data_IF_728551090891
#
_entry.id   IF_728551090891
#
_cell.length_a   1.000
_cell.length_b   1.000
_cell.length_c   1.000
_cell.angle_alpha   90.00
_cell.angle_beta   90.00
_cell.angle_gamma   90.00
#
_symmetry.space_group_name_H-M   'P 1'
#
loop_
_entity.id
_entity.type
_entity.pdbx_description
1 polymer ?
#
# COMPACT_ATOMS: atom_id res chain seq x y z
N UNK A 1 15.04 17.20 -10.44
CA UNK A 1 14.07 16.56 -11.03
C UNK A 1 14.04 14.91 -11.07
N UNK A 2 15.14 14.63 -10.89
CA UNK A 2 15.75 12.79 -10.85
C UNK A 2 14.96 12.23 -9.20
N UNK A 3 14.21 12.89 -8.21
CA UNK A 3 14.31 12.64 -7.20
C UNK A 3 12.55 12.81 -7.62
N UNK A 4 12.10 13.38 -8.07
CA UNK A 4 10.36 13.47 -8.82
C UNK A 4 10.16 12.19 -9.76
N UNK A 5 11.03 11.95 -10.64
CA UNK A 5 11.07 10.62 -11.10
C UNK A 5 11.15 9.17 -11.04
N UNK A 6 12.23 9.56 -10.38
CA UNK A 6 12.48 8.44 -9.04
C UNK A 6 10.75 8.13 -8.08
N UNK A 7 10.60 8.90 -7.79
CA UNK A 7 9.40 8.46 -7.06
C UNK A 7 7.84 8.10 -7.14
N UNK A 8 7.52 9.13 -8.32
CA UNK A 8 6.77 8.94 -9.30
C UNK A 8 6.59 7.24 -9.74
N UNK A 9 7.51 7.24 -10.38
CA UNK A 9 7.55 5.32 -11.55
C UNK A 9 7.49 4.37 -10.21
N UNK A 10 8.36 4.70 -8.87
CA UNK A 10 8.04 3.70 -7.84
C UNK A 10 6.99 3.40 -7.63
N UNK A 11 5.87 5.02 -7.15
CA UNK A 11 4.62 4.70 -6.65
C UNK A 11 3.92 4.44 -8.10
N UNK A 12 3.92 4.32 -9.59
CA UNK A 12 3.24 4.27 -10.24
C UNK A 12 3.26 2.74 -10.23
N UNK A 13 4.48 2.18 -10.65
CA UNK A 13 5.15 0.55 -10.57
C UNK A 13 4.38 -0.25 -9.52
N UNK A 14 4.42 0.29 -8.45
CA UNK A 14 3.69 -0.24 -7.13
C UNK A 14 2.55 -0.24 -7.21
N UNK A 15 1.68 0.90 -7.67
CA UNK A 15 0.25 0.72 -8.14
C UNK A 15 -0.33 -0.09 -9.35
N UNK A 16 0.65 -0.45 -10.24
CA UNK A 16 0.71 -1.58 -11.67
C UNK A 16 0.87 -2.90 -10.45
N UNK A 17 1.84 -3.01 -9.69
CA UNK A 17 1.71 -4.51 -8.80
C UNK A 17 0.84 -4.41 -8.40
N UNK A 18 0.16 -3.91 -7.15
CA UNK A 18 -1.02 -4.06 -6.37
C UNK A 18 -2.48 -4.87 -7.67
N UNK A 19 -2.42 -4.10 -8.26
CA UNK A 19 -3.85 -4.61 -9.40
C UNK A 19 -3.12 -5.50 -10.51
N UNK A 20 -1.80 -6.06 -11.05
CA UNK A 20 -1.52 -6.90 -11.79
C UNK A 20 -2.32 -8.35 -11.09
N UNK A 21 -2.04 -8.67 -9.52
CA UNK A 21 -2.60 -9.80 -8.71
C UNK A 21 -3.72 -10.35 -9.39
N UNK A 22 -4.94 -9.56 -9.54
CA UNK A 22 -6.34 -10.18 -9.92
C UNK A 22 -6.36 -10.25 -11.88
N UNK A 23 -6.84 -11.69 -11.42
CA UNK A 23 -7.10 -12.14 -13.02
C UNK A 23 -8.47 -11.50 -13.76
N UNK A 24 -9.01 -10.56 -14.00
CA UNK A 24 -10.16 -9.75 -14.46
C UNK A 24 -10.23 -10.03 -15.55
N UNK A 25 -11.53 -10.22 -16.47
CA UNK A 25 -11.67 -9.78 -17.30
C UNK A 25 -12.60 -8.66 -17.97
N UNK A 26 -12.62 -8.03 -18.58
CA UNK A 26 -14.09 -6.98 -18.96
C UNK A 26 -14.77 -7.40 -19.57
N UNK A 27 -15.96 -6.98 -20.10
CA UNK A 27 -17.03 -7.41 -21.22
C UNK A 27 -17.06 -6.23 -21.54
N UNK A 28 -16.59 -6.00 -22.51
CA UNK A 28 -17.17 -4.29 -23.62
C UNK A 28 -18.37 -5.08 -24.20
N UNK A 29 -19.29 -4.41 -24.36
CA UNK A 29 -20.34 -4.46 -25.37
C UNK A 29 -21.56 -4.44 -24.81
N UNK A 30 -22.96 -3.60 -25.10
CA UNK A 30 -24.31 -3.34 -24.79
C UNK A 30 -25.13 -3.90 -26.02
N UNK A 31 -25.99 -4.21 -25.72
CA UNK A 31 -26.86 -5.17 -27.10
C UNK A 31 -27.18 -6.30 -27.50
N UNK A 32 -27.65 -6.53 -28.82
CA UNK A 32 -27.33 -7.64 -29.73
C UNK A 32 -26.14 -7.91 -29.93
N UNK A 33 -24.75 -7.10 -30.53
CA UNK A 33 -23.66 -7.11 -30.77
C UNK A 33 -22.90 -8.14 -29.93
N UNK A 34 -21.38 -8.78 -30.51
CA UNK A 34 -21.07 -9.95 -29.88
C UNK A 34 -20.17 -9.49 -28.78
N UNK A 35 -20.21 -9.44 -27.68
CA UNK A 35 -19.69 -8.84 -26.71
C UNK A 35 -18.16 -9.57 -26.60
N UNK A 36 -17.25 -8.48 -26.30
CA UNK A 36 -15.44 -8.51 -27.04
C UNK A 36 -14.94 -8.70 -24.95
N UNK A 37 -13.94 -9.44 -25.12
CA UNK A 37 -13.56 -10.16 -23.65
C UNK A 37 -12.16 -9.28 -23.71
N UNK A 38 -12.04 -8.31 -23.03
CA UNK A 38 -10.74 -7.79 -22.85
C UNK A 38 -10.24 -8.24 -21.35
N UNK A 39 -8.75 -8.38 -21.18
CA UNK A 39 -7.92 -8.78 -20.11
C UNK A 39 -7.83 -7.58 -19.33
N UNK A 40 -8.34 -7.11 -18.19
CA UNK A 40 -8.48 -6.33 -17.19
C UNK A 40 -6.44 -5.40 -17.10
N UNK A 41 -5.69 -6.49 -16.85
CA UNK A 41 -4.12 -6.05 -16.95
C UNK A 41 -3.82 -5.60 -18.64
N UNK A 42 -4.17 -5.28 -19.33
CA UNK A 42 -4.39 -4.61 -20.45
C UNK A 42 -5.08 -4.05 -20.95
N UNK A 43 -5.92 -3.76 -20.19
CA UNK A 43 -6.75 -2.59 -20.55
C UNK A 43 -6.09 -1.13 -20.33
N UNK A 44 -6.71 -0.61 -21.10
CA UNK A 44 -6.32 1.58 -20.82
C UNK A 44 -7.04 2.09 -19.39
N UNK A 45 -8.17 1.46 -19.17
CA UNK A 45 -8.67 1.64 -18.54
C UNK A 45 -7.84 1.34 -17.00
N UNK A 46 -7.11 0.00 -16.68
CA UNK A 46 -6.38 -0.11 -15.80
C UNK A 46 -5.49 1.15 -15.85
N UNK A 47 -4.58 1.26 -16.59
CA UNK A 47 -3.59 2.73 -16.21
C UNK A 47 -3.92 3.85 -16.07
N UNK A 48 -5.12 4.49 -16.41
CA UNK A 48 -5.99 5.32 -16.11
C UNK A 48 -6.18 5.35 -14.28
N UNK A 49 -7.27 4.01 -14.18
CA UNK A 49 -7.35 4.04 -13.05
C UNK A 49 -5.67 4.18 -12.08
N UNK A 50 -4.67 3.54 -12.58
CA UNK A 50 -3.64 3.61 -11.63
C UNK A 50 -3.07 5.17 -11.63
N UNK A 51 -3.03 5.78 -12.63
CA UNK A 51 -3.23 6.81 -12.88
C UNK A 51 -3.42 8.42 -11.91
N UNK A 52 -4.79 8.15 -12.04
CA UNK A 52 -5.66 9.08 -11.81
C UNK A 52 -6.85 8.73 -10.26
N UNK A 53 -6.78 7.44 -9.91
CA UNK A 53 -8.24 7.25 -9.40
C UNK A 53 -7.59 6.50 -8.09
N UNK A 54 -6.90 7.25 -6.79
CA UNK A 54 -6.40 8.15 -6.86
C UNK A 54 -5.37 8.69 -7.31
N UNK A 55 -5.22 10.03 -7.52
CA UNK A 55 -3.99 10.46 -8.43
C UNK A 55 -2.93 9.36 -7.65
N UNK A 56 -1.67 8.85 -8.85
CA UNK A 56 -0.23 8.34 -8.34
C UNK A 56 0.68 9.55 -7.38
N UNK A 57 0.54 10.84 -7.99
CA UNK A 57 1.29 11.73 -7.21
C UNK A 57 0.62 12.01 -5.79
N UNK A 58 -0.82 11.79 -5.29
CA UNK A 58 -1.42 12.23 -4.19
C UNK A 58 -0.21 10.87 -2.89
N UNK A 59 -0.16 9.84 -3.16
CA UNK A 59 0.65 9.16 -2.59
C UNK A 59 2.45 9.77 -2.37
N UNK A 60 2.60 10.94 -3.01
CA UNK A 60 4.41 11.51 -2.76
C UNK A 60 4.01 12.34 -1.39
N UNK A 61 2.82 12.63 -0.45
CA UNK A 61 2.46 13.43 0.39
C UNK A 61 2.52 12.38 1.64
N UNK A 62 2.43 11.21 1.42
CA UNK A 62 2.96 9.96 1.92
C UNK A 62 4.43 9.78 3.09
N UNK A 63 5.38 10.70 1.87
CA UNK A 63 6.84 10.62 2.20
C UNK A 63 7.30 12.07 2.90
N UNK A 64 8.08 11.62 3.85
CA UNK A 64 8.41 12.70 4.85
C UNK A 64 10.16 12.91 4.29
N UNK A 65 10.32 14.11 4.73
CA UNK A 65 12.13 14.77 4.94
C UNK A 65 12.85 14.16 6.00
N UNK A 66 13.74 13.18 5.72
CA UNK A 66 14.80 12.55 6.99
C UNK A 66 15.75 13.44 6.47
N UNK A 67 15.66 14.76 7.41
CA UNK A 67 17.21 15.38 7.71
C UNK A 67 18.63 14.82 8.21
N UNK A 68 18.55 13.52 8.55
CA UNK A 68 19.68 12.70 8.99
C UNK A 68 19.88 11.68 7.85
N UNK A 69 19.44 11.85 6.78
CA UNK A 69 19.88 11.09 5.06
C UNK A 69 20.48 11.94 4.25
N UNK A 70 21.23 11.57 3.37
CA UNK A 70 21.48 12.24 2.18
C UNK A 70 20.93 11.80 0.69
N UNK A 71 20.79 12.98 -0.35
CA UNK A 71 20.54 12.29 -1.90
C UNK A 71 18.85 12.17 -1.65
N UNK A 72 18.36 11.53 -2.57
CA UNK A 72 17.31 11.01 -2.88
C UNK A 72 16.55 10.28 -1.44
N UNK A 73 17.47 9.36 -0.79
CA UNK A 73 17.35 8.71 0.47
C UNK A 73 16.57 9.67 1.44
N UNK A 74 16.65 10.86 1.27
CA UNK A 74 15.95 11.78 2.65
C UNK A 74 14.25 11.80 2.00
N UNK A 75 13.77 11.33 1.03
CA UNK A 75 12.33 11.18 1.01
C UNK A 75 12.31 9.62 1.33
N UNK A 76 11.61 9.42 1.89
CA UNK A 76 11.48 8.32 3.05
C UNK A 76 9.35 7.96 3.82
N UNK A 77 9.12 7.49 3.56
CA UNK A 77 7.48 7.00 4.07
C UNK A 77 8.01 6.62 5.68
N UNK A 78 6.83 7.69 6.27
CA UNK A 78 7.09 7.16 7.42
C UNK A 78 7.68 8.72 8.47
N UNK A 79 7.84 8.50 9.89
CA UNK A 79 8.25 9.31 10.83
C UNK A 79 9.88 9.63 10.76
N UNK A 80 10.17 11.10 10.72
CA UNK A 80 11.70 10.82 11.12
C UNK A 80 12.47 10.54 12.07
N UNK A 81 13.50 10.45 12.21
CA UNK A 81 14.26 10.14 13.31
C UNK A 81 14.63 11.34 14.77
N UNK A 82 14.72 12.84 13.38
CA UNK A 82 14.61 13.94 14.48
C UNK A 82 12.84 14.20 14.84
N UNK A 83 12.13 13.39 13.89
CA UNK A 83 10.75 14.38 14.64
C UNK A 83 10.27 13.46 15.31
N UNK A 84 10.55 12.30 15.35
CA UNK A 84 10.04 11.25 16.07
C UNK A 84 10.62 11.11 17.76
N UNK A 85 12.19 11.92 17.66
CA UNK A 85 12.98 12.40 18.64
C UNK A 85 12.03 13.88 19.39
N UNK A 86 11.80 14.80 18.70
CA UNK A 86 10.80 15.55 18.88
C UNK A 86 9.60 15.02 20.04
N UNK A 87 8.82 14.64 19.26
CA UNK A 87 7.44 13.82 19.80
C UNK A 87 7.83 13.92 21.13
N UNK A 88 9.21 12.46 20.93
CA UNK A 88 9.19 12.07 22.80
C UNK A 88 9.57 12.79 23.23
N UNK A 89 10.09 13.88 23.26
CA UNK A 89 10.35 14.72 24.20
C UNK A 89 9.11 15.72 25.03
N UNK A 90 8.37 16.30 23.75
CA UNK A 90 7.14 17.01 23.89
C UNK A 90 6.45 15.81 25.34
N UNK A 91 6.05 14.62 24.80
CA UNK A 91 5.52 13.56 25.45
C UNK A 91 6.16 13.70 26.98
N UNK A 92 6.84 13.68 27.00
CA UNK A 92 7.66 13.66 28.17
C UNK A 92 7.42 14.85 29.05
N UNK A 93 6.88 16.02 28.70
CA UNK A 93 6.50 17.30 29.23
C UNK A 93 7.52 17.99 28.79
N UNK A 94 8.67 18.12 28.23
CA UNK A 94 9.40 19.17 27.82
C UNK A 94 8.66 20.03 26.97
N UNK A 95 8.54 21.33 26.91
CA UNK A 95 8.22 22.05 25.82
C UNK A 95 9.14 22.59 25.13
N UNK A 96 9.05 21.97 23.69
CA UNK A 96 9.55 22.29 22.76
C UNK A 96 8.50 23.05 22.02
N UNK A 97 9.09 24.32 21.75
CA UNK A 97 8.69 25.79 20.62
C UNK A 97 9.23 25.59 19.73
N UNK A 98 8.73 25.31 18.50
CA UNK A 98 8.92 24.91 17.27
C UNK A 98 8.57 26.14 15.92
N UNK A 99 7.59 26.73 16.95
CA UNK A 99 6.61 28.00 16.13
C UNK A 99 5.66 27.35 15.47
N UNK A 100 5.26 26.48 15.52
CA UNK A 100 4.42 25.40 14.42
C UNK A 100 3.29 24.85 15.51
N UNK A 101 1.92 24.79 15.44
CA UNK A 101 0.83 23.98 15.74
C UNK A 101 1.24 22.45 16.28
N UNK A 102 0.99 21.85 17.34
CA UNK A 102 1.22 20.25 17.17
C UNK A 102 0.40 19.41 16.68
N UNK A 103 -0.60 20.09 15.76
CA UNK A 103 -1.22 19.46 14.54
C UNK A 103 -0.99 19.58 13.64
N UNK A 104 0.30 19.78 13.36
CA UNK A 104 0.57 20.65 12.19
C UNK A 104 2.49 19.79 12.23
N UNK A 105 2.49 19.41 13.07
CA UNK A 105 3.55 18.22 12.69
C UNK A 105 4.12 17.13 11.98
N UNK A 106 3.10 16.75 11.92
CA UNK A 106 2.87 15.62 10.70
C UNK A 106 2.66 15.99 9.59
N UNK A 107 2.16 17.25 9.47
CA UNK A 107 1.77 17.44 7.96
C UNK A 107 3.03 17.42 6.98
N UNK A 108 2.36 17.17 5.40
CA UNK A 108 3.49 17.63 4.79
C UNK A 108 4.74 18.51 5.00
N UNK A 109 5.99 18.88 4.50
CA UNK A 109 7.30 19.72 4.26
C UNK A 109 6.73 20.36 3.28
N UNK A 110 6.98 21.37 3.39
CA UNK A 110 6.93 22.27 1.87
C UNK A 110 7.93 21.63 0.49
N UNK A 111 8.77 21.17 0.80
CA UNK A 111 9.92 20.47 0.05
C UNK A 111 8.87 19.02 -0.64
N UNK A 112 8.23 17.88 0.17
CA UNK A 112 7.28 17.50 -0.48
C UNK A 112 6.09 17.62 -0.87
N UNK A 113 5.70 19.12 -0.65
CA UNK A 113 4.31 19.47 -1.23
C UNK A 113 4.71 20.01 -2.92
N UNK A 114 5.69 20.30 -3.01
CA UNK A 114 6.67 20.76 -4.03
C UNK A 114 7.43 19.70 -4.84
N UNK A 115 7.51 18.54 -4.30
CA UNK A 115 7.89 17.35 -4.92
C UNK A 115 6.02 16.85 -5.72
N UNK A 116 5.48 16.85 -4.84
CA UNK A 116 4.30 16.53 -5.62
C UNK A 116 3.76 17.47 -6.58
N UNK A 117 3.57 18.74 -6.66
CA UNK A 117 3.34 19.37 -7.79
C UNK A 117 3.89 18.91 -9.16
N UNK A 118 5.38 19.12 -8.66
CA UNK A 118 6.25 18.37 -10.00
C UNK A 118 5.97 17.16 -10.50
N UNK A 119 5.28 16.08 -9.22
CA UNK A 119 4.93 14.95 -10.00
C UNK A 119 3.51 15.11 -10.70
N UNK A 120 2.98 16.23 -10.57
CA UNK A 120 1.40 16.14 -11.30
C UNK A 120 1.79 16.90 -12.72
N UNK A 121 3.01 17.89 -12.93
CA UNK A 121 3.64 17.73 -14.31
C UNK A 121 4.41 17.23 -15.22
N UNK A 122 4.75 16.04 -14.43
CA UNK A 122 5.68 15.28 -14.82
C UNK A 122 4.72 14.13 -15.52
N UNK A 123 3.50 14.02 -14.64
CA UNK A 123 2.24 12.33 -15.41
C UNK A 123 2.00 13.27 -16.54
N UNK A 124 1.26 14.66 -16.36
CA UNK A 124 1.03 15.70 -17.33
C UNK A 124 1.93 15.41 -18.83
N UNK A 125 3.49 15.45 -18.39
CA UNK A 125 4.25 15.94 -19.70
C UNK A 125 4.55 14.52 -20.42
N UNK A 126 4.41 13.49 -19.55
CA UNK A 126 5.20 11.88 -20.02
C UNK A 126 3.69 11.28 -19.92
N UNK A 127 2.51 11.53 -20.28
CA UNK A 127 1.46 10.40 -20.64
C UNK A 127 1.54 9.61 -21.50
N UNK A 128 2.21 10.76 -22.41
CA UNK A 128 2.22 9.44 -23.73
C UNK A 128 3.33 8.44 -23.96
N UNK A 129 4.01 8.70 -23.72
CA UNK A 129 5.44 8.04 -23.01
C UNK A 129 5.28 6.80 -21.79
N UNK A 130 4.38 7.17 -21.01
CA UNK A 130 3.64 6.04 -20.26
C UNK A 130 2.69 5.39 -20.70
N UNK A 131 1.86 5.70 -21.86
CA UNK A 131 0.80 4.97 -22.62
C UNK A 131 1.61 3.89 -23.44
N UNK A 132 2.61 4.69 -24.40
CA UNK A 132 3.69 3.68 -24.85
C UNK A 132 4.56 2.83 -24.06
N UNK A 133 5.01 2.77 -23.18
CA UNK A 133 5.46 2.11 -22.48
C UNK A 133 4.37 0.87 -21.95
N UNK A 134 3.47 1.17 -21.55
CA UNK A 134 2.32 0.24 -20.58
C UNK A 134 1.53 -0.57 -21.72
N UNK A 135 1.39 -0.34 -23.43
CA UNK A 135 1.08 -1.35 -24.18
C UNK A 135 1.99 -1.79 -24.94
N UNK A 136 3.23 -1.49 -25.21
CA UNK A 136 4.33 -2.09 -26.21
C UNK A 136 5.34 -2.50 -25.51
N UNK A 137 5.98 -2.18 -24.02
CA UNK A 137 7.38 -2.21 -23.37
C UNK A 137 7.10 -2.59 -22.18
N UNK A 138 5.91 -3.20 -21.58
CA UNK A 138 6.24 -3.81 -20.15
C UNK A 138 7.21 -4.62 -20.06
N UNK A 139 8.17 -5.09 -20.87
CA UNK A 139 9.16 -5.76 -20.61
C UNK A 139 10.11 -5.52 -19.89
N UNK A 140 10.27 -3.46 -20.46
CA UNK A 140 11.72 -3.03 -19.94
C UNK A 140 10.79 -2.59 -18.52
N UNK A 141 12.24 -2.28 -17.85
CA UNK A 141 12.15 -1.42 -16.69
C UNK A 141 11.51 0.09 -16.75
N UNK A 142 10.74 0.39 -16.11
CA UNK A 142 9.81 1.81 -16.35
C UNK A 142 10.77 3.06 -15.77
N UNK A 143 11.46 2.73 -14.49
CA UNK A 143 12.41 3.38 -14.43
C UNK A 143 14.01 4.11 -15.11
N UNK A 144 13.93 2.64 -15.76
CA UNK A 144 15.06 2.61 -17.28
C UNK A 144 14.29 3.67 -18.30
N UNK A 145 12.94 3.34 -18.99
CA UNK A 145 12.34 3.68 -20.38
C UNK A 145 12.21 5.29 -19.86
N UNK A 146 11.69 5.58 -18.88
CA UNK A 146 10.65 7.25 -18.66
C UNK A 146 12.00 7.91 -17.90
N UNK A 147 12.72 7.27 -16.84
CA UNK A 147 13.26 8.33 -16.28
C UNK A 147 14.85 8.75 -16.17
N UNK A 148 15.33 7.60 -16.90
CA UNK A 148 16.94 7.47 -17.42
C UNK A 148 16.83 7.53 -18.91
N UNK A 149 15.80 7.03 -19.62
CA UNK A 149 16.10 7.71 -21.25
C UNK A 149 15.04 8.97 -21.77
N UNK A 150 13.77 9.80 -21.06
CA UNK A 150 13.74 10.39 -21.51
C UNK A 150 13.91 12.08 -20.42
N UNK A 151 13.09 11.26 -19.40
CA UNK A 151 13.18 12.41 -18.64
C UNK A 151 13.97 13.26 -18.14
N UNK A 152 15.33 12.55 -17.58
CA UNK A 152 16.47 13.42 -16.85
C UNK A 152 17.49 13.28 -17.79
N UNK A 153 18.42 14.11 -17.96
CA UNK A 153 19.27 14.36 -18.41
C UNK A 153 20.74 13.67 -17.67
N UNK A 154 21.59 13.30 -18.75
CA UNK A 154 22.79 12.41 -18.48
C UNK A 154 23.78 12.59 -17.04
N UNK A 155 23.32 13.96 -16.48
CA UNK A 155 24.55 13.92 -15.57
C UNK A 155 23.25 14.19 -13.90
N UNK A 156 21.69 13.85 -14.67
CA UNK A 156 21.16 13.98 -13.24
C UNK A 156 20.86 12.53 -12.90
N UNK A 157 21.12 11.87 -13.21
CA UNK A 157 21.06 10.11 -13.16
C UNK A 157 21.42 9.62 -11.97
N UNK A 158 22.12 10.31 -10.67
CA UNK A 158 22.76 9.61 -9.58
C UNK A 158 22.13 9.44 -8.78
N UNK A 159 20.55 9.95 -8.45
CA UNK A 159 19.39 9.30 -7.74
C UNK A 159 19.30 7.97 -7.89
N UNK A 160 18.95 7.77 -9.19
CA UNK A 160 18.24 6.17 -9.19
C UNK A 160 19.00 5.01 -8.82
N UNK A 161 20.55 5.54 -9.24
CA UNK A 161 21.23 4.59 -8.04
C UNK A 161 21.19 4.15 -6.71
N UNK A 162 20.94 5.38 -6.01
CA UNK A 162 21.08 5.62 -4.93
C UNK A 162 20.38 4.66 -3.94
N UNK A 163 21.02 3.44 -3.04
CA UNK A 163 20.36 2.81 -1.97
C UNK A 163 21.02 3.16 -1.00
N UNK A 164 19.72 3.64 0.32
CA UNK A 164 19.49 3.60 1.56
C UNK A 164 20.52 2.51 2.64
N UNK A 165 21.85 2.39 3.26
CA UNK A 165 22.20 1.95 4.05
C UNK A 165 21.96 3.06 5.19
N UNK A 166 21.25 1.88 6.04
CA UNK A 166 21.23 2.46 7.41
C UNK A 166 22.65 2.80 8.25
N UNK A 167 22.77 4.10 8.65
CA UNK A 167 24.06 4.47 9.12
C UNK A 167 24.00 3.37 10.50
N UNK A 168 25.04 2.69 10.20
CA UNK A 168 25.02 1.14 11.58
C UNK A 168 25.08 2.02 12.88
N UNK A 169 24.25 1.43 13.55
CA UNK A 169 24.43 1.76 15.32
C UNK A 169 26.09 1.76 15.30
N UNK A 170 26.64 2.65 16.02
CA UNK A 170 28.14 2.46 16.58
C UNK A 170 28.42 1.57 17.14
N UNK A 171 28.70 0.46 16.39
CA UNK A 171 29.53 -0.87 17.26
C UNK A 171 30.62 -0.56 17.77
N UNK A 172 30.74 -0.10 19.09
CA UNK A 172 31.60 -0.23 20.06
C UNK A 172 32.29 -1.40 19.59
N UNK A 173 33.85 -1.39 19.52
CA UNK A 173 35.09 -2.01 18.70
C UNK A 173 35.23 -2.97 20.46
N UNK A 174 35.11 -4.65 19.65
CA UNK A 174 35.06 -5.70 20.28
C UNK A 174 36.13 -5.61 21.70
N UNK A 175 35.86 -6.59 22.72
CA UNK A 175 36.78 -8.03 23.50
C UNK A 175 35.82 -8.68 23.41
N UNK A 176 35.82 -10.14 23.10
CA UNK A 176 35.92 -11.45 23.49
C UNK A 176 34.77 -11.83 23.89
N UNK A 177 33.63 -12.30 23.31
CA UNK A 177 32.52 -13.54 23.47
C UNK A 177 31.80 -14.01 22.14
N UNK A 178 31.86 -14.37 21.25
CA UNK A 178 31.11 -15.10 20.34
C UNK A 178 30.42 -16.18 20.47
N UNK A 179 31.07 -16.96 20.57
CA UNK A 179 30.30 -18.80 21.08
C UNK A 179 29.07 -19.02 22.12
N UNK A 180 28.71 -17.22 23.01
CA UNK A 180 27.79 -17.71 24.00
C UNK A 180 26.20 -17.30 23.14
N UNK A 181 26.86 -15.58 22.61
CA UNK A 181 25.69 -15.30 22.37
C UNK A 181 25.04 -15.81 20.76
N UNK A 182 25.97 -17.23 20.03
CA UNK A 182 24.91 -17.91 19.16
C UNK A 182 23.86 -18.64 19.42
N UNK A 183 24.44 -19.40 20.85
CA UNK A 183 23.76 -20.18 21.49
C UNK A 183 22.61 -20.26 22.16
N UNK A 184 22.67 -18.75 22.79
CA UNK A 184 21.40 -18.20 23.26
C UNK A 184 20.27 -17.58 22.11
N UNK A 185 20.88 -16.96 21.37
CA UNK A 185 19.81 -16.52 20.06
C UNK A 185 19.22 -17.35 19.55
N UNK A 186 20.01 -19.08 18.97
CA UNK A 186 19.46 -19.85 18.33
C UNK A 186 18.25 -20.47 19.10
N UNK A 187 18.73 -20.79 20.64
CA UNK A 187 17.68 -21.05 21.82
C UNK A 187 16.31 -20.12 21.80
N UNK A 188 16.42 -18.81 22.15
CA UNK A 188 15.04 -18.22 21.84
C UNK A 188 13.97 -18.27 20.46
N UNK A 189 14.89 -18.22 19.26
CA UNK A 189 14.24 -18.53 18.05
C UNK A 189 13.83 -20.07 18.23
N UNK A 190 14.24 -21.26 18.69
CA UNK A 190 13.73 -22.49 18.70
C UNK A 190 12.62 -22.06 19.54
N UNK A 191 12.33 -21.58 20.99
CA UNK A 191 11.21 -21.44 22.19
C UNK A 191 9.57 -20.61 20.88
N UNK A 192 10.66 -19.63 20.32
CA UNK A 192 9.14 -19.00 19.91
C UNK A 192 8.52 -19.05 18.77
N UNK A 193 9.22 -20.30 17.96
CA UNK A 193 8.61 -21.60 16.86
C UNK A 193 8.14 -22.69 17.46
N UNK A 194 8.30 -22.96 19.16
CA UNK A 194 7.63 -23.62 19.60
C UNK A 194 6.18 -23.42 20.45
N UNK A 195 6.59 -22.37 20.74
CA UNK A 195 5.17 -21.23 20.87
C UNK A 195 4.25 -20.97 19.97
N UNK A 196 4.44 -20.50 18.39
CA UNK A 196 3.60 -20.48 17.47
C UNK A 196 3.42 -21.90 17.01
N UNK A 197 3.76 -22.94 17.27
CA UNK A 197 3.30 -23.97 16.87
C UNK A 197 2.15 -24.79 17.78
N UNK A 198 2.09 -24.06 18.63
CA UNK A 198 1.36 -24.57 19.58
C UNK A 198 0.39 -24.10 20.09
N UNK A 199 0.70 -22.45 19.53
CA UNK A 199 -0.69 -21.51 19.35
C UNK A 199 -1.75 -22.05 18.08
N UNK A 200 -0.76 -22.47 17.13
CA UNK A 200 -1.27 -23.06 15.84
C UNK A 200 -2.11 -24.52 16.02
N UNK A 201 -1.63 -25.46 16.52
CA UNK A 201 -2.36 -26.54 17.06
C UNK A 201 -3.67 -25.96 17.82
N UNK A 202 -3.62 -25.51 18.61
CA UNK A 202 -5.01 -24.95 19.95
C UNK A 202 -5.57 -24.12 18.78
N UNK A 203 -5.36 -23.47 17.80
CA UNK A 203 -6.16 -22.43 16.84
C UNK A 203 -7.00 -23.47 16.13
N UNK A 204 -6.30 -24.86 15.62
CA UNK A 204 -6.95 -25.38 14.51
C UNK A 204 -7.65 -26.85 15.26
N UNK A 205 -7.48 -26.84 16.60
CA UNK A 205 -8.55 -27.87 17.39
C UNK A 205 -9.78 -27.38 17.66
N UNK A 206 -9.42 -25.99 17.99
CA UNK A 206 -10.59 -24.41 18.08
C UNK A 206 -11.49 -24.58 16.84
N UNK A 207 -10.83 -24.95 15.70
CA UNK A 207 -11.24 -24.70 14.23
C UNK A 207 -12.45 -25.85 13.88
N UNK A 208 -12.06 -27.04 14.18
CA UNK A 208 -12.31 -28.02 14.38
C UNK A 208 -14.10 -28.15 15.32
N UNK A 209 -13.68 -27.90 16.35
CA UNK A 209 -14.79 -27.93 16.68
C UNK A 209 -16.24 -26.76 16.63
N UNK A 210 -15.61 -25.82 16.43
CA UNK A 210 -16.69 -24.91 15.56
C UNK A 210 -17.41 -25.33 14.17
N UNK A 211 -16.74 -25.65 13.68
CA UNK A 211 -17.19 -26.78 12.66
C UNK A 211 -18.01 -27.66 12.54
N UNK A 212 -18.34 -28.44 14.21
CA UNK A 212 -19.59 -29.47 14.54
C UNK A 212 -20.63 -28.46 15.37
N UNK A 213 -20.67 -27.74 15.22
CA UNK A 213 -21.71 -26.48 16.30
C UNK A 213 -22.62 -26.12 15.23
N UNK A 214 -22.75 -26.00 13.88
CA UNK A 214 -23.16 -25.32 13.23
C UNK A 214 -24.76 -26.08 12.98
N UNK A 215 -26.19 -25.61 13.83
CA UNK A 215 -27.15 -26.63 13.67
C UNK A 215 -27.49 -26.02 12.04
N UNK A 216 -28.15 -26.72 11.35
CA UNK A 216 -28.49 -26.37 9.95
C UNK A 216 -29.87 -25.90 10.20
N UNK A 217 -30.35 -24.42 10.05
CA UNK A 217 -31.32 -23.60 10.25
C UNK A 217 -32.72 -24.58 8.84
N UNK A 218 -33.80 -24.75 10.01
CA UNK A 218 -34.37 -24.82 8.68
C UNK A 218 -35.41 -24.24 8.58
N UNK A 219 -36.54 -24.03 7.46
CA UNK A 219 -36.63 -22.43 7.17
C UNK A 219 -38.41 -21.81 7.87
N UNK A 220 -37.93 -22.64 9.19
CA UNK A 220 -38.91 -22.08 10.52
C UNK A 220 -38.33 -20.97 11.14
N UNK A 221 -37.23 -20.66 11.15
CA UNK A 221 -36.51 -20.09 12.10
C UNK A 221 -36.15 -18.44 11.17
N UNK A 222 -35.95 -18.46 10.09
CA UNK A 222 -35.93 -16.76 9.44
C UNK A 222 -37.28 -16.26 9.02
N UNK A 223 -38.07 -16.46 9.42
CA UNK A 223 -39.73 -15.52 9.69
C UNK A 223 -39.88 -15.75 11.14
N UNK A 224 -39.16 -14.42 11.91
CA UNK A 224 -39.99 -14.50 13.20
C UNK A 224 -41.52 -13.87 13.34
N UNK A 225 -42.23 -14.84 12.48
CA UNK A 225 -43.95 -14.76 12.75
C UNK A 225 -44.49 -15.63 12.59
N UNK A 226 -45.51 -16.07 13.95
CA UNK A 226 -46.36 -17.14 13.68
C UNK A 226 -47.02 -17.95 12.60
N UNK A 227 -47.41 -18.92 12.05
CA UNK A 227 -47.80 -19.28 10.72
C UNK A 227 -49.11 -18.02 10.52
N UNK A 228 -50.16 -18.30 11.99
CA UNK A 228 -51.15 -17.87 11.42
C UNK A 228 -51.36 -16.06 11.35
N UNK A 229 -49.79 -15.28 11.36
CA UNK A 229 -50.29 -14.17 10.83
C UNK A 229 -49.26 -13.78 9.28
N UNK A 230 -49.06 -14.75 8.29
CA UNK A 230 -48.54 -15.17 7.74
C UNK A 230 -50.08 -14.77 6.60
N UNK A 231 -51.23 -15.58 7.21
CA UNK A 231 -52.36 -16.29 6.28
C UNK A 231 -53.26 -14.82 6.29
N UNK A 232 -52.93 -13.78 7.09
CA UNK A 232 -53.70 -12.58 7.62
C UNK A 232 -53.15 -11.53 6.25
N UNK A 233 -51.83 -11.29 6.41
CA UNK A 233 -50.94 -10.68 5.54
C UNK A 233 -51.12 -10.86 3.57
N UNK A 234 -50.90 -11.78 3.83
CA UNK A 234 -51.11 -12.76 2.15
C UNK A 234 -52.66 -12.06 1.71
N UNK A 235 -54.01 -12.28 2.68
CA UNK A 235 -55.19 -12.51 1.86
C UNK A 235 -55.83 -10.80 2.01
N UNK A 236 -54.92 -9.99 2.76
CA UNK A 236 -55.02 -8.72 2.84
C UNK A 236 -54.62 -8.23 1.02
N UNK A 237 -53.31 -8.43 0.90
CA UNK A 237 -52.77 -8.00 -0.48
C UNK A 237 -53.46 -8.64 -1.68
N UNK A 238 -54.09 -9.41 -1.72
CA UNK A 238 -55.37 -9.81 -2.79
C UNK A 238 -56.17 -9.43 -2.80
N UNK A 239 -56.95 -8.58 -2.11
CA UNK A 239 -58.20 -8.01 -2.21
C UNK A 239 -57.62 -6.25 -2.99
N UNK A 240 -57.33 -5.84 -2.97
CA UNK A 240 -56.45 -4.82 -3.52
C UNK A 240 -55.93 -5.21 -5.31
N UNK A 241 -56.08 -6.17 -5.21
CA UNK A 241 -56.25 -6.61 -6.57
C UNK A 241 -57.36 -7.37 -7.43
N UNK A 242 -58.36 -6.74 -7.46
CA UNK A 242 -59.60 -6.77 -8.03
C UNK A 242 -60.44 -5.42 -8.06
#
# INVERSE_FOLDING_TARGET
MCEVCKFFVTELQSRLDETGKTKETLQLGHGLDKKKKIVYNKSELRLTEALSDPHVCDRILEYNVHKERSGSNRFAKGRSETMETLHGLRNKGVKVELGIPHELWDAPSAEVTDMQRKCFKMAEQYEDDIEEWYFEHQDEDLMTYLCANRALRKDDKKCLSEKYEPKGEKKKLDTKDNSSKKRTKRNLKQREIMEIREKKMNYDDVSLEREKKIPIPTSADICGLNLSQCNLVLASLLLDYI
#
